data_IF_528392537369
#
_entry.id   IF_528392537369
#
_cell.length_a   1.000
_cell.length_b   1.000
_cell.length_c   1.000
_cell.angle_alpha   90.00
_cell.angle_beta   90.00
_cell.angle_gamma   90.00
#
_symmetry.space_group_name_H-M   'P 1'
#
loop_
_entity.id
_entity.type
_entity.pdbx_description
1 polymer ?
#
# COMPACT_ATOMS: atom_id res chain seq x y z
N UNK A 1 7.86 -17.94 -2.29
CA UNK A 1 6.84 -16.99 -2.02
C UNK A 1 6.08 -15.70 -2.90
N UNK A 2 4.69 -15.80 -3.00
CA UNK A 2 4.71 -14.55 -4.23
C UNK A 2 4.60 -13.02 -3.29
N UNK A 3 5.13 -12.53 -3.92
CA UNK A 3 5.29 -10.59 -3.83
C UNK A 3 3.91 -10.14 -4.54
N UNK A 4 3.24 -10.02 -3.70
CA UNK A 4 2.20 -8.99 -4.24
C UNK A 4 2.87 -7.43 -4.10
N UNK A 5 2.23 -6.76 -5.07
CA UNK A 5 1.92 -5.25 -5.06
C UNK A 5 1.10 -5.03 -5.70
N UNK A 6 0.71 -3.50 -4.65
CA UNK A 6 -0.93 -2.91 -4.46
C UNK A 6 -0.28 -1.39 -5.23
N UNK A 7 -1.14 -0.97 -5.84
CA UNK A 7 -0.57 0.51 -6.02
C UNK A 7 -2.37 1.24 -5.90
N UNK A 8 -2.82 1.61 -5.05
CA UNK A 8 -3.96 2.31 -4.52
C UNK A 8 -4.12 3.54 -4.82
N UNK A 9 -5.16 4.05 -5.25
CA UNK A 9 -5.46 5.97 -5.16
C UNK A 9 -6.45 5.77 -5.27
N UNK A 10 -6.64 7.17 -4.00
CA UNK A 10 -8.43 7.63 -3.69
C UNK A 10 -8.21 9.35 -4.26
N UNK A 11 -9.40 9.23 -3.96
CA UNK A 11 -9.69 11.07 -4.32
C UNK A 11 -9.25 12.15 -2.89
N UNK A 12 -8.35 13.01 -3.10
CA UNK A 12 -7.69 13.71 -2.39
C UNK A 12 -8.23 15.14 -2.51
N UNK A 13 -9.33 15.36 -3.23
CA UNK A 13 -10.40 16.34 -3.26
C UNK A 13 -10.77 16.96 -1.75
N UNK A 14 -11.14 18.28 -1.45
CA UNK A 14 -10.96 18.83 -0.08
C UNK A 14 -10.73 17.81 0.84
N UNK A 15 -9.78 16.91 0.81
CA UNK A 15 -8.96 16.34 2.26
C UNK A 15 -7.55 16.70 2.43
N UNK A 16 -7.22 16.86 3.38
CA UNK A 16 -5.75 16.64 3.77
C UNK A 16 -5.07 15.83 3.11
N UNK A 17 -3.65 15.69 2.94
CA UNK A 17 -2.64 14.93 2.28
C UNK A 17 -2.85 14.05 3.04
N UNK A 18 -2.72 13.91 4.59
CA UNK A 18 -2.30 13.27 5.71
C UNK A 18 -3.56 11.92 5.65
N UNK A 19 -4.78 12.88 5.42
CA UNK A 19 -6.17 11.92 5.74
C UNK A 19 -6.67 11.02 3.91
N UNK A 20 -6.28 11.49 2.58
CA UNK A 20 -5.99 10.86 1.84
C UNK A 20 -4.75 9.71 2.04
N UNK A 21 -3.96 10.12 2.53
CA UNK A 21 -2.47 9.28 2.12
C UNK A 21 -3.02 8.07 3.29
N UNK A 22 -3.50 8.27 4.18
CA UNK A 22 -3.72 6.60 5.34
C UNK A 22 -5.12 6.03 4.41
N UNK A 23 -5.93 6.65 3.64
CA UNK A 23 -7.19 6.45 3.10
C UNK A 23 -6.38 5.49 1.99
N UNK A 24 -5.60 5.51 0.70
CA UNK A 24 -5.15 5.07 0.26
C UNK A 24 -4.11 4.00 1.27
N UNK A 25 -2.86 4.10 1.94
CA UNK A 25 -2.58 3.07 2.77
C UNK A 25 -3.69 2.20 3.21
N UNK A 26 -4.61 2.33 3.90
CA UNK A 26 -5.49 1.48 4.53
C UNK A 26 -6.21 0.29 2.87
N UNK A 27 -6.39 1.21 2.15
CA UNK A 27 -6.98 0.10 0.96
C UNK A 27 -6.20 -0.12 0.20
N UNK A 28 -4.75 -0.17 -0.01
CA UNK A 28 -3.21 -1.15 0.25
C UNK A 28 -3.02 -2.31 0.86
N UNK A 29 -3.16 -1.80 1.80
CA UNK A 29 -2.86 -3.17 3.01
C UNK A 29 -4.05 -3.91 2.94
N UNK A 30 -5.76 -3.71 3.15
CA UNK A 30 -6.65 -4.36 2.33
C UNK A 30 -6.57 -5.50 1.44
N UNK A 31 -6.02 -5.17 -0.03
CA UNK A 31 -6.05 -5.25 -0.93
C UNK A 31 -4.88 -6.43 -0.90
N UNK A 32 -3.44 -6.10 0.08
CA UNK A 32 -2.79 -7.28 -0.02
C UNK A 32 -3.12 -8.33 1.68
N UNK A 33 -4.04 -8.30 1.99
CA UNK A 33 -5.10 -9.20 3.16
C UNK A 33 -5.60 -9.91 1.96
N UNK A 34 -6.40 -9.43 1.12
CA UNK A 34 -7.44 -10.13 0.56
C UNK A 34 -6.74 -11.21 -0.78
N UNK A 35 -5.03 -10.54 -1.31
CA UNK A 35 -4.43 -11.43 -1.66
C UNK A 35 -3.86 -12.66 -0.94
N UNK A 36 -4.07 -12.66 0.27
CA UNK A 36 -3.17 -13.65 1.30
C UNK A 36 -4.15 -14.35 1.35
N UNK A 37 -5.55 -14.39 1.61
CA UNK A 37 -6.83 -14.85 1.37
C UNK A 37 -7.29 -15.88 0.39
N UNK A 38 -6.46 -15.03 -0.95
CA UNK A 38 -6.92 -16.00 -2.39
C UNK A 38 -6.10 -17.09 -2.30
N UNK A 39 -4.74 -16.74 -1.84
CA UNK A 39 -3.57 -17.20 -2.08
C UNK A 39 -3.04 -18.53 -1.00
N UNK A 40 -4.29 -18.76 0.01
CA UNK A 40 -4.46 -19.09 1.33
C UNK A 40 -3.20 -19.23 2.05
N UNK A 41 -2.69 -17.78 2.32
CA UNK A 41 -1.88 -17.52 3.20
C UNK A 41 -2.59 -16.73 4.38
N UNK A 42 -1.61 -16.79 5.46
CA UNK A 42 -2.41 -16.34 6.88
C UNK A 42 -1.73 -15.45 7.17
N UNK A 43 -0.75 -14.51 6.61
CA UNK A 43 0.38 -13.42 6.52
C UNK A 43 0.30 -12.67 5.58
N UNK A 44 0.26 -11.03 5.61
CA UNK A 44 1.66 -10.68 4.58
C UNK A 44 2.94 -10.00 5.44
N UNK A 45 3.85 -10.52 5.48
CA UNK A 45 5.45 -9.96 5.80
C UNK A 45 5.95 -8.85 5.07
N UNK A 46 7.05 -8.46 5.32
CA UNK A 46 8.38 -7.75 4.42
C UNK A 46 7.19 -6.71 3.58
N UNK A 47 6.49 -5.97 3.94
CA UNK A 47 5.22 -4.81 3.37
C UNK A 47 6.33 -3.49 3.64
N UNK A 48 6.74 -3.13 2.01
CA UNK A 48 7.39 -2.17 2.13
C UNK A 48 7.10 -1.21 0.98
N UNK A 49 6.97 0.30 0.89
CA UNK A 49 6.86 1.07 0.12
C UNK A 49 7.79 1.26 -1.60
N UNK A 50 6.79 0.85 -2.59
CA UNK A 50 6.86 0.60 -3.85
C UNK A 50 6.68 1.16 -4.95
N UNK A 51 7.39 2.65 -5.52
CA UNK A 51 6.69 3.41 -6.05
C UNK A 51 7.54 3.91 -7.44
N UNK A 52 7.21 3.41 -8.39
CA UNK A 52 7.93 3.44 -9.53
C UNK A 52 9.71 2.91 -9.43
N UNK A 53 8.84 1.49 -9.31
CA UNK A 53 10.02 0.05 -9.02
C UNK A 53 11.05 0.45 -8.31
N UNK A 54 10.86 1.53 -7.10
CA UNK A 54 11.92 1.66 -6.26
C UNK A 54 11.13 0.95 -4.64
N UNK A 55 11.61 0.76 -3.84
CA UNK A 55 11.67 -0.25 -3.13
C UNK A 55 12.05 0.92 -1.83
N UNK A 56 11.13 1.61 -0.90
CA UNK A 56 11.51 2.46 -0.16
C UNK A 56 11.24 1.14 1.17
N UNK A 57 12.10 1.30 2.09
CA UNK A 57 12.45 0.19 3.18
C UNK A 57 12.09 1.26 4.66
N UNK A 58 11.10 1.19 4.99
CA UNK A 58 11.29 2.18 6.30
C UNK A 58 10.28 1.40 7.77
N UNK A 59 10.75 0.84 8.73
CA UNK A 59 9.91 0.30 9.91
C UNK A 59 8.81 1.18 10.42
N UNK A 60 8.96 2.45 10.01
CA UNK A 60 7.92 3.77 11.26
C UNK A 60 7.37 4.90 9.57
N UNK A 61 7.62 4.34 8.59
CA UNK A 61 7.28 5.42 7.33
C UNK A 61 7.00 4.81 5.94
N UNK A 62 6.03 5.31 5.49
CA UNK A 62 5.42 4.90 4.41
C UNK A 62 5.64 5.88 3.35
N UNK A 63 5.53 5.53 2.08
CA UNK A 63 5.77 6.61 0.76
C UNK A 63 4.27 6.65 0.26
N UNK A 64 3.73 7.82 0.55
CA UNK A 64 2.39 8.41 -0.25
C UNK A 64 2.94 9.75 -1.08
N UNK A 65 1.97 9.38 -2.75
CA UNK A 65 2.26 10.77 -3.10
C UNK A 65 1.01 11.48 -3.20
N UNK A 66 0.60 12.49 -2.48
CA UNK A 66 -0.46 13.44 -2.82
C UNK A 66 -0.25 14.62 -3.73
N UNK A 67 -0.97 14.30 -4.31
CA UNK A 67 -1.69 15.20 -5.00
C UNK A 67 -3.01 16.32 -5.17
N UNK A 68 -3.36 16.93 -5.97
CA UNK A 68 -4.40 17.76 -5.77
C UNK A 68 -5.68 17.96 -6.09
N UNK A 69 -5.96 16.46 -6.50
CA UNK A 69 -7.13 15.66 -6.88
C UNK A 69 -6.85 14.17 -6.49
N UNK A 70 -5.93 13.40 -6.70
CA UNK A 70 -5.62 11.89 -5.70
C UNK A 70 -4.24 11.59 -4.87
N UNK A 71 -4.77 11.47 -3.99
CA UNK A 71 -3.49 10.75 -3.71
C UNK A 71 -3.21 8.79 -3.72
N UNK A 72 -1.79 9.08 -3.69
CA UNK A 72 -1.42 7.21 -4.10
C UNK A 72 -0.12 6.58 -3.13
N UNK A 73 -0.57 5.37 -2.89
CA UNK A 73 0.18 4.63 -2.24
C UNK A 73 0.41 3.31 -3.17
N UNK A 74 1.77 3.11 -2.93
CA UNK A 74 2.10 1.70 -3.52
C UNK A 74 2.65 0.92 -2.44
N UNK A 75 2.20 -0.40 -1.98
CA UNK A 75 3.23 -0.79 -1.13
C UNK A 75 3.23 -2.38 -2.11
N UNK A 76 4.46 -3.08 -1.57
CA UNK A 76 5.05 -4.35 -1.72
C UNK A 76 4.72 -5.12 -0.60
N UNK A 77 4.05 -6.36 -0.88
CA UNK A 77 3.95 -7.39 0.36
C UNK A 77 4.46 -8.52 0.20
N UNK A 78 5.04 -9.28 1.09
CA UNK A 78 5.38 -10.77 1.09
C UNK A 78 4.13 -11.49 1.42
N UNK A 79 3.53 -12.44 0.64
CA UNK A 79 2.64 -13.55 1.13
C UNK A 79 3.33 -14.44 1.86
N UNK A 80 3.25 -14.74 2.81
CA UNK A 80 3.74 -16.23 3.79
C UNK A 80 2.37 -16.57 4.53
N UNK A 81 2.99 -18.34 3.89
CA UNK A 81 1.54 -19.17 4.36
C UNK A 81 1.89 -19.52 5.76
#
# INVERSE_FOLDING_TARGET
VPNAVTNKKTNAANKTDEASCQWAFISAVKQLQERAEKEGATKVGNIVSFYKKRAYQSTSQYECHAGNLMSGVALKGQIVK
#
